data_IF_008753195154
#
_entry.id   IF_008753195154
#
_cell.length_a   1.000
_cell.length_b   1.000
_cell.length_c   1.000
_cell.angle_alpha   90.00
_cell.angle_beta   90.00
_cell.angle_gamma   90.00
#
_symmetry.space_group_name_H-M   'P 1'
#
loop_
_entity.id
_entity.type
_entity.pdbx_description
1 polymer ?
#
# COMPACT_ATOMS: atom_id res chain seq x y z
N UNK A 1 23.51 0.68 22.45
CA UNK A 1 23.48 1.17 21.23
C UNK A 1 23.68 0.62 19.84
N UNK A 2 22.66 0.24 19.50
CA UNK A 2 22.47 -0.72 18.12
C UNK A 2 22.86 0.54 16.94
N UNK A 3 23.97 -0.08 15.79
CA UNK A 3 24.26 0.28 14.83
C UNK A 3 23.05 -0.30 13.76
N UNK A 4 22.86 -0.07 12.59
CA UNK A 4 21.56 -0.09 11.65
C UNK A 4 22.79 -1.23 10.48
N UNK A 5 22.67 -2.07 10.28
CA UNK A 5 23.33 -3.00 9.46
C UNK A 5 22.85 -2.50 7.99
N UNK A 6 24.04 -1.56 7.69
CA UNK A 6 23.73 -0.71 6.29
C UNK A 6 24.69 -2.20 4.82
N UNK A 7 23.55 -2.41 4.59
CA UNK A 7 23.97 -3.69 3.57
C UNK A 7 23.98 -2.71 1.78
N UNK A 8 25.71 -2.34 1.45
CA UNK A 8 25.89 -1.60 0.56
C UNK A 8 26.64 -3.01 -0.36
N UNK A 9 25.65 -3.23 -1.46
CA UNK A 9 26.07 -4.02 -2.54
C UNK A 9 26.52 -3.35 -3.51
N UNK A 10 27.91 -3.23 -3.18
CA UNK A 10 29.00 -3.26 -4.10
C UNK A 10 29.67 -4.73 -4.34
N UNK A 11 29.55 -5.36 -5.44
CA UNK A 11 30.54 -5.97 -5.90
C UNK A 11 31.13 -7.34 -5.12
N UNK A 12 30.12 -8.20 -4.65
CA UNK A 12 30.47 -9.11 -4.07
C UNK A 12 29.25 -10.59 -3.79
N UNK A 13 29.06 -11.15 -5.40
CA UNK A 13 28.25 -12.80 -5.42
C UNK A 13 29.17 -13.23 -6.12
N UNK A 14 30.50 -13.34 -5.90
CA UNK A 14 31.13 -14.35 -6.84
C UNK A 14 30.42 -16.19 -6.36
N UNK A 15 29.65 -16.49 -7.20
CA UNK A 15 29.04 -18.03 -6.98
C UNK A 15 29.87 -19.07 -8.15
N UNK A 16 30.97 -19.43 -7.21
CA UNK A 16 31.62 -20.49 -7.89
C UNK A 16 31.07 -21.43 -8.77
N UNK A 17 31.38 -21.40 -10.21
CA UNK A 17 30.77 -22.51 -11.14
C UNK A 17 31.55 -23.52 -10.83
N UNK A 18 30.69 -24.54 -10.45
CA UNK A 18 30.64 -26.02 -10.78
C UNK A 18 29.87 -26.14 -11.51
N UNK A 19 30.71 -26.53 -12.43
CA UNK A 19 30.05 -27.29 -14.02
C UNK A 19 29.59 -28.53 -14.23
N UNK A 20 28.19 -29.15 -14.41
CA UNK A 20 27.85 -30.24 -14.24
C UNK A 20 26.81 -30.22 -15.64
N UNK A 21 26.64 -31.10 -16.29
CA UNK A 21 26.00 -31.24 -17.34
C UNK A 21 24.34 -30.96 -17.59
N UNK A 22 24.01 -30.55 -18.59
CA UNK A 22 23.06 -31.08 -19.67
C UNK A 22 21.67 -30.97 -19.32
N UNK A 23 20.94 -29.72 -18.78
CA UNK A 23 19.17 -30.28 -19.36
C UNK A 23 18.94 -28.55 -19.45
N UNK A 24 18.57 -28.53 -20.47
CA UNK A 24 17.55 -26.61 -20.97
C UNK A 24 16.90 -26.28 -19.58
N UNK A 25 17.33 -25.81 -18.73
CA UNK A 25 16.60 -24.88 -17.92
C UNK A 25 15.68 -23.88 -18.68
N UNK A 26 14.58 -24.24 -19.10
CA UNK A 26 13.55 -23.09 -19.61
C UNK A 26 13.79 -22.01 -18.34
N UNK A 27 14.20 -20.61 -19.10
CA UNK A 27 13.90 -19.37 -18.09
C UNK A 27 12.38 -19.70 -17.77
N UNK A 28 11.50 -19.68 -16.86
CA UNK A 28 10.92 -19.20 -16.20
C UNK A 28 9.95 -17.93 -16.84
N UNK A 29 8.98 -18.69 -17.58
CA UNK A 29 8.35 -17.52 -18.16
C UNK A 29 7.94 -16.62 -17.24
N UNK A 30 8.80 -15.53 -16.73
CA UNK A 30 7.95 -14.24 -15.52
C UNK A 30 6.47 -14.07 -16.14
N UNK A 31 5.75 -14.69 -15.78
CA UNK A 31 4.55 -14.18 -15.26
C UNK A 31 4.19 -13.08 -14.64
N UNK A 32 3.44 -11.90 -14.87
CA UNK A 32 3.19 -10.40 -13.56
C UNK A 32 3.55 -10.69 -12.27
N UNK A 33 4.64 -11.25 -12.06
CA UNK A 33 5.23 -11.32 -10.58
C UNK A 33 5.28 -9.96 -9.93
N UNK A 34 4.59 -9.40 -8.82
CA UNK A 34 4.65 -8.42 -8.12
C UNK A 34 5.30 -8.94 -6.57
N UNK A 35 6.18 -7.88 -6.04
CA UNK A 35 6.54 -7.56 -4.74
C UNK A 35 5.83 -6.31 -4.07
N UNK A 36 5.27 -6.17 -3.04
CA UNK A 36 4.85 -5.03 -2.39
C UNK A 36 6.41 -4.16 -1.50
N UNK A 37 6.56 -3.04 -2.03
CA UNK A 37 7.71 -1.97 -2.26
C UNK A 37 7.06 -1.01 -0.78
N UNK A 38 7.24 -0.36 0.07
CA UNK A 38 7.61 0.95 0.72
C UNK A 38 8.70 1.81 0.86
N UNK A 39 8.78 3.08 1.23
CA UNK A 39 9.92 3.72 1.20
C UNK A 39 10.92 4.18 0.24
N UNK A 40 10.29 3.94 -1.27
CA UNK A 40 10.78 4.60 -2.51
C UNK A 40 11.42 6.11 -2.63
N UNK A 41 12.60 6.16 -2.60
CA UNK A 41 13.26 7.36 -2.44
C UNK A 41 14.31 6.90 -4.32
N UNK A 42 13.98 7.72 -4.81
CA UNK A 42 14.66 7.81 -6.23
C UNK A 42 15.86 8.96 -5.80
N UNK A 43 17.09 8.84 -6.52
CA UNK A 43 18.31 9.46 -6.10
C UNK A 43 18.81 9.49 -7.94
N UNK A 44 20.09 10.58 -7.65
CA UNK A 44 20.67 10.23 -8.83
C UNK A 44 21.61 9.44 -9.58
N UNK A 45 20.63 8.20 -10.43
CA UNK A 45 21.59 7.15 -10.87
C UNK A 45 20.85 5.66 -10.08
N UNK A 46 20.03 6.08 -8.84
CA UNK A 46 19.83 4.80 -8.19
C UNK A 46 18.27 4.95 -7.46
N UNK A 47 17.73 3.91 -7.04
CA UNK A 47 16.51 4.01 -6.44
C UNK A 47 16.17 3.09 -5.48
N UNK A 48 16.49 3.50 -3.94
CA UNK A 48 16.45 2.87 -3.01
C UNK A 48 14.47 2.41 -2.50
N UNK A 49 14.13 1.51 -2.14
CA UNK A 49 13.27 0.42 -1.68
C UNK A 49 13.28 -0.26 -0.72
N UNK A 50 11.96 -0.18 0.16
CA UNK A 50 11.53 -1.75 0.95
C UNK A 50 10.98 -2.70 0.48
N UNK A 51 11.21 -3.96 0.06
CA UNK A 51 10.33 -5.15 -0.04
C UNK A 51 9.96 -5.87 0.83
N UNK A 52 8.69 -6.29 0.76
CA UNK A 52 8.36 -7.46 2.02
C UNK A 52 8.77 -8.88 1.58
N UNK A 53 9.95 -9.34 2.27
CA UNK A 53 10.02 -10.83 2.02
C UNK A 53 10.03 -11.45 3.03
N UNK A 54 9.65 -12.56 3.07
CA UNK A 54 9.87 -13.93 4.54
C UNK A 54 9.66 -12.90 5.39
N UNK A 55 8.50 -11.90 5.95
CA UNK A 55 8.01 -11.52 6.89
C UNK A 55 8.41 -10.44 7.28
N UNK A 56 9.36 -9.85 6.33
CA UNK A 56 10.28 -9.23 6.97
C UNK A 56 10.50 -7.83 5.78
N UNK A 57 10.87 -6.77 6.43
CA UNK A 57 11.31 -6.00 5.06
C UNK A 57 13.01 -5.54 4.97
N UNK A 58 13.21 -5.92 3.60
CA UNK A 58 14.54 -6.21 3.31
C UNK A 58 14.56 -4.46 2.14
N UNK A 59 15.76 -3.89 2.79
CA UNK A 59 16.09 -2.78 1.57
C UNK A 59 16.53 -3.10 0.58
N UNK A 60 16.36 -2.64 -0.83
CA UNK A 60 17.11 -2.49 -1.64
C UNK A 60 17.37 -1.50 -2.14
N UNK A 61 18.68 -1.32 -2.79
CA UNK A 61 19.64 -0.04 -3.39
C UNK A 61 19.67 -0.81 -4.77
N UNK A 62 19.18 -0.26 -5.83
CA UNK A 62 19.55 -0.33 -7.71
C UNK A 62 19.23 0.83 -8.28
N UNK A 63 20.62 0.48 -9.14
CA UNK A 63 21.03 1.21 -9.51
C UNK A 63 20.26 1.52 -11.51
N UNK A 64 20.34 2.81 -11.56
CA UNK A 64 19.46 2.94 -12.62
C UNK A 64 20.38 3.78 -13.78
N UNK A 65 20.23 3.54 -15.32
CA UNK A 65 20.60 4.59 -16.25
C UNK A 65 20.34 5.59 -16.08
N UNK A 66 18.99 6.31 -15.94
CA UNK A 66 18.25 7.80 -16.08
C UNK A 66 18.14 8.11 -14.61
N UNK A 67 18.18 9.16 -14.71
CA UNK A 67 18.07 9.91 -14.06
C UNK A 67 16.35 10.59 -13.80
N UNK A 68 15.83 10.44 -12.78
CA UNK A 68 14.25 10.66 -12.65
C UNK A 68 14.45 12.28 -12.49
N UNK A 69 13.72 13.31 -13.32
CA UNK A 69 13.66 14.32 -13.15
C UNK A 69 12.71 15.25 -12.35
N UNK A 70 11.98 14.04 -11.83
CA UNK A 70 10.96 14.34 -10.30
C UNK A 70 11.52 13.83 -9.64
N UNK A 71 11.84 14.11 -8.55
CA UNK A 71 12.15 13.87 -6.93
C UNK A 71 10.66 13.53 -6.26
N UNK A 72 10.39 12.01 -6.39
CA UNK A 72 9.11 12.00 -5.82
C UNK A 72 9.23 10.74 -4.71
N UNK A 73 9.52 11.21 -3.34
CA UNK A 73 9.12 9.69 -2.39
C UNK A 73 8.00 9.31 -2.67
N UNK A 74 7.82 7.86 -2.96
CA UNK A 74 6.81 7.61 -2.94
C UNK A 74 6.54 6.53 -1.46
N UNK A 75 5.14 6.40 -0.79
CA UNK A 75 5.24 5.62 0.28
C UNK A 75 5.42 4.26 0.36
N UNK A 76 4.55 3.51 -0.74
CA UNK A 76 4.07 2.30 -1.06
C UNK A 76 3.99 2.16 -2.72
N UNK A 77 4.24 0.79 -3.17
CA UNK A 77 4.19 0.47 -4.49
C UNK A 77 4.17 -1.22 -4.61
N UNK A 78 3.61 -1.74 -5.66
CA UNK A 78 3.85 -3.05 -5.86
C UNK A 78 4.89 -2.68 -7.57
N UNK A 79 5.96 -3.78 -7.13
CA UNK A 79 7.17 -3.49 -8.46
C UNK A 79 7.06 -4.99 -9.26
N UNK A 80 7.07 -4.61 -10.42
CA UNK A 80 7.18 -5.59 -11.46
C UNK A 80 8.72 -5.91 -12.31
N UNK A 81 9.31 -6.68 -12.51
CA UNK A 81 10.32 -6.96 -13.51
C UNK A 81 10.08 -7.23 -14.70
N UNK A 82 10.77 -6.34 -16.07
CA UNK A 82 10.46 -6.73 -17.11
C UNK A 82 11.02 -8.45 -17.26
N UNK A 83 10.68 -8.77 -18.40
CA UNK A 83 11.43 -10.44 -18.87
C UNK A 83 13.16 -10.56 -18.50
N UNK A 84 13.30 -9.73 -19.20
CA UNK A 84 14.79 -9.24 -19.62
C UNK A 84 15.81 -8.49 -18.14
N UNK A 85 14.92 -8.48 -17.27
CA UNK A 85 15.17 -8.27 -15.73
C UNK A 85 15.78 -6.62 -15.60
N UNK A 86 15.69 -6.02 -17.11
CA UNK A 86 16.65 -4.69 -16.93
C UNK A 86 15.64 -3.40 -16.83
N UNK A 87 14.08 -3.73 -16.72
CA UNK A 87 13.01 -2.51 -16.48
C UNK A 87 12.62 -2.52 -15.48
N UNK A 88 12.50 -2.17 -14.15
CA UNK A 88 11.43 -2.14 -13.49
C UNK A 88 10.60 -1.18 -13.31
N UNK A 89 9.48 -1.63 -13.18
CA UNK A 89 8.53 -0.78 -13.51
C UNK A 89 7.79 -0.81 -11.63
N UNK A 90 7.32 0.49 -11.19
CA UNK A 90 6.57 0.77 -9.82
C UNK A 90 5.44 1.05 -10.34
N UNK A 91 4.65 0.95 -9.59
CA UNK A 91 2.72 0.80 -9.39
C UNK A 91 2.09 1.08 -8.09
N UNK A 92 2.55 2.53 -7.99
CA UNK A 92 1.72 3.47 -6.87
C UNK A 92 0.69 3.02 -6.03
N UNK A 93 0.35 2.55 -4.65
CA UNK A 93 -0.62 2.41 -3.98
C UNK A 93 -1.70 3.56 -4.28
N UNK A 94 -2.49 3.33 -5.02
CA UNK A 94 -3.32 4.59 -4.89
C UNK A 94 -4.55 4.26 -3.77
N UNK A 95 -4.75 5.83 -3.36
CA UNK A 95 -5.47 5.79 -1.74
C UNK A 95 -6.66 6.45 -2.60
N UNK A 96 -8.03 5.36 -1.99
CA UNK A 96 -9.48 5.61 -2.02
C UNK A 96 -10.07 6.14 -0.54
N UNK A 97 -10.83 7.64 -0.62
CA UNK A 97 -11.11 7.80 0.48
C UNK A 97 -12.80 8.35 0.17
N UNK A 98 -13.60 7.77 0.96
CA UNK A 98 -14.95 7.41 1.15
C UNK A 98 -15.79 8.70 1.60
N UNK A 99 -16.50 9.50 1.19
CA UNK A 99 -17.34 10.45 1.80
C UNK A 99 -18.51 10.10 1.94
N UNK A 100 -18.55 10.04 3.28
CA UNK A 100 -20.04 9.32 3.73
C UNK A 100 -21.45 10.17 4.35
N UNK A 101 -20.43 11.34 4.84
CA UNK A 101 -21.23 11.78 5.78
C UNK A 101 -21.73 13.07 4.69
N UNK A 102 -23.14 13.56 5.07
CA UNK A 102 -24.10 14.84 4.68
C UNK A 102 -23.57 16.22 4.60
N UNK A 103 -22.94 16.27 5.91
CA UNK A 103 -22.29 17.76 5.95
C UNK A 103 -20.95 17.85 5.18
N UNK A 104 -20.08 16.84 4.47
CA UNK A 104 -18.89 16.47 4.30
C UNK A 104 -18.91 16.83 2.89
N UNK A 105 -20.11 16.68 2.39
CA UNK A 105 -20.67 17.06 1.17
C UNK A 105 -20.86 17.95 1.12
N UNK A 106 -21.98 18.69 1.83
CA UNK A 106 -22.39 20.04 1.90
C UNK A 106 -20.87 20.95 1.82
N UNK A 107 -19.83 20.60 2.34
CA UNK A 107 -18.99 21.52 2.67
C UNK A 107 -17.99 21.61 1.03
N UNK A 108 -18.20 20.37 0.59
CA UNK A 108 -17.64 20.47 -0.95
C UNK A 108 -18.65 21.36 -2.03
N UNK A 109 -19.43 21.16 -1.52
CA UNK A 109 -20.14 22.06 -2.80
C UNK A 109 -20.28 23.73 -2.15
N UNK A 110 -20.53 23.96 -1.20
CA UNK A 110 -20.22 24.94 -0.48
C UNK A 110 -18.86 25.70 -1.18
N UNK A 111 -17.43 25.16 -0.86
CA UNK A 111 -16.43 25.11 -1.23
C UNK A 111 -16.46 25.67 -2.18
N UNK A 112 -17.23 24.56 -3.61
CA UNK A 112 -17.21 24.53 -4.84
C UNK A 112 -17.93 26.06 -5.34
N UNK A 113 -19.19 26.20 -4.61
CA UNK A 113 -19.99 27.32 -5.22
C UNK A 113 -19.22 28.60 -4.81
N UNK A 114 -18.61 29.03 -3.80
CA UNK A 114 -18.31 30.22 -2.87
C UNK A 114 -16.79 30.64 -2.22
N UNK A 115 -15.93 29.11 -2.68
CA UNK A 115 -14.44 29.28 -1.52
C UNK A 115 -14.84 29.44 -0.14
N UNK A 116 -15.92 29.27 0.27
CA UNK A 116 -16.05 28.51 1.71
C UNK A 116 -16.97 27.63 1.76
N UNK A 117 -16.31 27.13 2.37
CA UNK A 117 -16.74 25.36 3.71
C UNK A 117 -17.93 25.56 4.08
N UNK A 118 -17.88 26.81 4.94
CA UNK A 118 -19.39 27.14 5.44
C UNK A 118 -20.35 27.91 5.12
N UNK A 119 -20.30 28.63 4.77
CA UNK A 119 -21.28 29.15 3.82
C UNK A 119 -22.01 28.99 2.86
N UNK A 120 -23.26 28.41 2.72
CA UNK A 120 -24.68 28.12 1.75
C UNK A 120 -24.58 28.93 0.60
N UNK A 121 -24.03 29.14 0.07
CA UNK A 121 -24.69 30.58 -0.81
C UNK A 121 -25.20 29.61 -1.76
N UNK A 122 -26.81 30.55 -2.26
CA UNK A 122 -27.49 30.44 -3.43
C UNK A 122 -26.68 29.98 -4.46
N UNK A 123 -27.01 29.18 -5.37
CA UNK A 123 -26.95 28.54 -6.87
C UNK A 123 -27.61 29.60 -7.92
N UNK A 124 -26.66 29.66 -9.03
CA UNK A 124 -27.48 30.39 -10.09
C UNK A 124 -27.83 29.40 -11.02
N UNK A 125 -29.70 30.13 -10.58
CA UNK A 125 -30.17 29.11 -11.76
C UNK A 125 -31.02 29.48 -13.17
N UNK A 126 -30.37 28.59 -14.31
CA UNK A 126 -31.51 28.76 -15.57
C UNK A 126 -32.78 27.70 -15.70
N UNK A 127 -33.37 28.46 -16.73
CA UNK A 127 -34.64 28.09 -16.85
C UNK A 127 -34.80 27.22 -18.37
N UNK A 128 -34.81 25.98 -18.62
CA UNK A 128 -34.93 26.29 -20.36
C UNK A 128 -36.20 25.26 -20.41
N UNK A 129 -37.17 26.14 -21.73
CA UNK A 129 -37.95 25.78 -21.75
C UNK A 129 -38.32 24.44 -23.17
N UNK A 130 -37.33 24.50 -24.06
CA UNK A 130 -36.99 23.84 -24.97
C UNK A 130 -36.17 22.90 -25.47
N UNK A 131 -35.57 21.83 -26.06
CA UNK A 131 -36.43 20.81 -26.41
C UNK A 131 -37.68 20.07 -25.04
N UNK A 132 -36.96 20.08 -23.95
CA UNK A 132 -37.33 19.79 -22.85
C UNK A 132 -37.06 20.69 -21.32
N UNK A 133 -38.55 20.76 -20.82
CA UNK A 133 -38.20 21.34 -19.78
C UNK A 133 -37.23 21.08 -18.59
N UNK A 134 -36.55 21.68 -18.07
CA UNK A 134 -35.19 21.44 -17.31
C UNK A 134 -34.86 22.70 -16.91
N UNK A 135 -34.59 23.04 -15.41
CA UNK A 135 -33.31 23.61 -14.31
C UNK A 135 -31.97 23.27 -14.64
N UNK A 136 -31.66 24.10 -14.88
CA UNK A 136 -30.01 24.32 -15.40
C UNK A 136 -29.17 24.93 -14.22
N UNK A 137 -28.31 24.06 -13.49
CA UNK A 137 -27.41 24.99 -12.18
C UNK A 137 -25.98 24.93 -12.52
N UNK A 138 -25.56 25.60 -13.14
CA UNK A 138 -24.42 26.06 -14.18
C UNK A 138 -23.33 26.12 -13.64
N UNK A 139 -23.18 26.18 -12.24
CA UNK A 139 -21.85 25.78 -11.59
C UNK A 139 -21.94 24.60 -10.98
N UNK A 140 -22.58 23.69 -10.93
CA UNK A 140 -22.87 22.24 -11.16
C UNK A 140 -22.88 21.50 -12.42
N UNK A 141 -22.95 22.17 -13.90
CA UNK A 141 -23.11 21.17 -14.80
C UNK A 141 -24.92 20.50 -14.41
N UNK A 142 -25.40 20.91 -13.62
CA UNK A 142 -26.60 19.64 -13.42
C UNK A 142 -27.74 20.44 -14.36
N UNK A 143 -28.21 19.63 -15.02
CA UNK A 143 -29.45 19.23 -15.30
C UNK A 143 -30.38 18.63 -14.73
N UNK A 144 -31.82 19.18 -14.37
CA UNK A 144 -33.02 18.53 -13.29
C UNK A 144 -33.91 18.68 -14.32
N UNK A 145 -34.75 17.67 -14.90
CA UNK A 145 -35.88 17.55 -15.34
C UNK A 145 -37.12 18.22 -14.68
N UNK A 146 -37.97 19.37 -15.13
CA UNK A 146 -38.99 19.87 -14.39
C UNK A 146 -40.29 19.62 -15.91
N UNK A 147 -41.70 19.70 -14.23
CA UNK A 147 -42.90 19.70 -15.73
C UNK A 147 -42.94 20.99 -16.64
N UNK A 148 -43.08 21.07 -17.34
CA UNK A 148 -43.39 22.17 -18.53
C UNK A 148 -44.44 23.38 -17.80
N UNK A 149 -45.74 23.37 -17.15
CA UNK A 149 -46.28 24.39 -16.33
C UNK A 149 -45.16 25.07 -14.93
N UNK A 150 -44.83 24.02 -14.49
CA UNK A 150 -43.84 24.67 -13.62
C UNK A 150 -42.79 25.62 -14.47
N UNK A 151 -42.01 24.82 -15.08
CA UNK A 151 -41.15 25.64 -16.15
C UNK A 151 -41.64 27.14 -16.61
N UNK A 152 -42.57 27.01 -17.19
CA UNK A 152 -43.01 28.89 -17.53
C UNK A 152 -43.43 29.17 -16.27
N UNK A 153 -44.39 28.69 -15.17
CA UNK A 153 -44.52 29.84 -14.17
C UNK A 153 -43.25 30.35 -13.23
N UNK A 154 -42.01 29.36 -13.26
CA UNK A 154 -41.02 29.55 -12.80
C UNK A 154 -39.65 30.56 -13.77
N UNK A 155 -39.90 30.63 -15.13
CA UNK A 155 -40.09 31.24 -16.17
C UNK A 155 -39.78 32.50 -15.98
N UNK A 156 -41.27 32.89 -15.45
CA UNK A 156 -41.98 33.91 -15.75
C UNK A 156 -41.44 34.90 -14.11
N UNK A 157 -40.84 34.02 -13.20
CA UNK A 157 -40.12 35.10 -11.84
C UNK A 157 -38.99 35.61 -12.27
N UNK A 158 -38.56 36.44 -11.43
CA UNK A 158 -37.29 37.15 -11.62
C UNK A 158 -35.78 37.51 -10.55
N UNK A 159 -35.12 36.73 -10.77
CA UNK A 159 -34.23 36.67 -9.81
C UNK A 159 -34.04 35.32 -9.35
N UNK A 160 -34.67 34.09 -9.61
CA UNK A 160 -34.43 32.76 -8.84
C UNK A 160 -33.38 32.75 -8.91
N UNK A 161 -33.14 31.74 -7.36
CA UNK A 161 -31.75 30.90 -7.31
C UNK A 161 -32.13 29.97 -6.71
N UNK A 162 -31.34 28.39 -6.42
CA UNK A 162 -31.47 27.69 -6.07
C UNK A 162 -30.90 27.42 -4.82
N UNK A 163 -30.67 26.57 -3.77
CA UNK A 163 -30.31 26.60 -2.50
C UNK A 163 -30.58 25.38 -2.23
N UNK A 164 -29.41 24.35 -2.12
CA UNK A 164 -29.46 22.50 -1.83
C UNK A 164 -29.00 22.65 -0.41
N UNK A 165 -29.68 22.24 0.51
CA UNK A 165 -29.69 21.92 2.15
C UNK A 165 -29.55 20.54 2.62
N UNK A 166 -28.90 19.88 3.43
CA UNK A 166 -28.81 18.71 3.71
C UNK A 166 -30.17 18.21 4.57
N UNK A 167 -30.90 17.58 4.08
CA UNK A 167 -31.56 16.83 5.24
C UNK A 167 -30.74 15.58 6.03
N UNK A 168 -31.41 14.71 6.84
CA UNK A 168 -30.65 13.62 7.73
C UNK A 168 -30.06 12.93 6.89
N UNK A 169 -30.20 12.32 5.53
CA UNK A 169 -29.64 11.72 4.66
C UNK A 169 -29.72 11.91 3.04
N UNK A 170 -30.19 12.63 3.09
CA UNK A 170 -30.64 13.12 2.01
C UNK A 170 -30.04 14.49 1.45
N UNK A 171 -30.67 15.26 0.07
CA UNK A 171 -30.71 16.69 0.14
C UNK A 171 -31.75 17.05 -0.54
N UNK A 172 -32.02 18.56 -0.11
CA UNK A 172 -33.32 19.36 -0.66
C UNK A 172 -32.63 20.43 -1.70
N UNK A 173 -33.11 20.55 -2.69
CA UNK A 173 -32.75 21.63 -3.88
C UNK A 173 -34.45 22.45 -3.50
N UNK A 174 -34.08 23.69 -2.62
CA UNK A 174 -35.30 24.83 -2.82
C UNK A 174 -35.29 25.98 -4.10
N UNK A 175 -36.14 26.03 -4.49
CA UNK A 175 -35.82 27.21 -5.63
C UNK A 175 -36.59 28.76 -4.74
N UNK A 176 -35.71 29.43 -5.06
CA UNK A 176 -36.26 30.96 -4.08
C UNK A 176 -36.32 31.91 -5.13
N UNK A 177 -37.42 32.90 -5.19
CA UNK A 177 -37.28 33.93 -5.71
C UNK A 177 -36.28 35.12 -5.03
N UNK A 178 -36.05 36.26 -5.49
CA UNK A 178 -34.99 37.23 -4.81
C UNK A 178 -35.66 37.42 -3.71
N UNK A 179 -37.00 37.77 -2.95
CA UNK A 179 -37.41 37.41 -1.42
C UNK A 179 -36.86 36.63 -0.66
N UNK A 180 -36.83 35.40 -1.51
CA UNK A 180 -36.06 34.39 -0.98
C UNK A 180 -37.35 33.12 -0.30
N UNK A 181 -38.45 33.92 -0.74
CA UNK A 181 -39.78 33.13 -0.82
C UNK A 181 -39.56 31.93 -1.64
N UNK A 182 -39.52 30.43 -0.71
CA UNK A 182 -39.44 28.93 -1.52
C UNK A 182 -40.64 29.06 -2.63
N UNK A 183 -40.33 28.87 -3.48
CA UNK A 183 -41.38 28.28 -5.33
C UNK A 183 -41.61 27.39 -5.15
N UNK A 184 -40.21 25.95 -5.14
CA UNK A 184 -40.71 24.91 -5.11
C UNK A 184 -39.69 24.25 -4.45
N UNK A 185 -39.84 22.65 -4.02
CA UNK A 185 -39.08 21.81 -3.64
C UNK A 185 -38.68 20.63 -4.12
N UNK A 186 -37.40 20.05 -4.37
CA UNK A 186 -37.62 18.69 -4.53
C UNK A 186 -36.04 18.05 -3.88
N UNK A 187 -36.34 16.55 -3.44
CA UNK A 187 -35.46 15.78 -2.98
C UNK A 187 -34.31 15.55 -3.76
N UNK A 188 -32.96 15.27 -3.44
CA UNK A 188 -31.97 15.00 -4.37
C UNK A 188 -31.03 13.97 -3.42
N UNK A 189 -30.71 12.90 -4.16
CA UNK A 189 -30.05 12.13 -3.32
C UNK A 189 -28.98 12.18 -3.15
N UNK A 190 -27.95 11.43 -2.51
CA UNK A 190 -26.48 11.77 -2.04
C UNK A 190 -26.06 11.47 -3.91
N UNK A 191 -26.13 10.43 -4.25
CA UNK A 191 -25.60 9.61 -5.04
C UNK A 191 -25.78 10.81 -6.22
N UNK A 192 -26.63 11.56 -6.38
CA UNK A 192 -26.60 12.33 -7.37
C UNK A 192 -26.14 13.89 -7.63
N UNK A 193 -25.97 13.97 -6.20
CA UNK A 193 -25.00 15.39 -5.34
C UNK A 193 -23.79 15.01 -5.85
N UNK A 194 -23.28 13.51 -5.58
CA UNK A 194 -21.80 12.84 -5.62
C UNK A 194 -21.45 13.28 -7.52
N UNK A 195 -22.62 12.66 -8.00
CA UNK A 195 -22.31 12.48 -9.45
C UNK A 195 -21.82 14.12 -9.98
N UNK A 196 -22.48 14.90 -9.85
CA UNK A 196 -22.51 16.28 -10.06
C UNK A 196 -21.21 16.80 -9.57
N UNK A 197 -20.54 16.90 -8.09
CA UNK A 197 -19.64 17.52 -7.66
C UNK A 197 -18.09 16.70 -8.23
N UNK A 198 -18.29 14.92 -9.04
CA UNK A 198 -17.31 14.66 -9.90
C UNK A 198 -16.67 15.36 -11.64
N UNK A 199 -17.65 16.22 -11.76
CA UNK A 199 -17.30 16.65 -13.26
C UNK A 199 -17.28 18.08 -12.89
N UNK A 200 -17.01 18.65 -12.14
CA UNK A 200 -16.94 19.85 -11.55
C UNK A 200 -15.11 20.07 -11.34
N UNK A 201 -14.95 18.80 -10.48
CA UNK A 201 -13.43 18.65 -10.09
C UNK A 201 -12.26 17.83 -11.00
N UNK A 202 -11.99 17.93 -12.28
CA UNK A 202 -11.26 17.35 -13.24
C UNK A 202 -9.85 16.41 -12.14
N UNK A 203 -8.93 17.77 -11.43
CA UNK A 203 -8.04 17.77 -10.95
C UNK A 203 -7.83 18.36 -9.45
N UNK A 204 -7.57 18.10 -8.27
CA UNK A 204 -7.53 18.68 -7.28
C UNK A 204 -5.96 17.91 -6.88
N UNK A 205 -5.56 18.93 -5.94
CA UNK A 205 -4.54 18.44 -4.87
C UNK A 205 -5.20 17.94 -3.22
N UNK A 206 -4.08 16.81 -3.16
CA UNK A 206 -4.49 16.00 -1.56
C UNK A 206 -3.25 16.62 -0.88
N UNK A 207 -3.49 16.93 0.35
CA UNK A 207 -2.61 16.87 1.29
C UNK A 207 -3.16 16.48 2.77
N UNK A 208 -2.36 15.39 3.21
CA UNK A 208 -2.90 14.49 4.47
C UNK A 208 -2.01 14.88 5.45
N UNK A 209 -2.91 15.17 6.77
CA UNK A 209 -2.50 15.32 8.12
C UNK A 209 -3.42 14.60 8.64
N UNK A 210 -2.36 14.03 10.04
CA UNK A 210 -2.86 13.33 11.04
C UNK A 210 -4.09 12.90 11.16
N UNK A 211 -5.26 13.40 11.05
CA UNK A 211 -6.56 13.06 11.17
C UNK A 211 -7.46 14.29 10.08
N UNK A 212 -6.76 15.19 9.19
CA UNK A 212 -7.74 16.29 8.41
C UNK A 212 -6.84 15.93 7.32
N UNK A 213 -8.24 15.76 6.15
CA UNK A 213 -7.48 16.10 4.43
C UNK A 213 -7.75 17.42 4.16
N UNK A 214 -6.87 18.06 3.91
CA UNK A 214 -6.37 19.26 3.36
C UNK A 214 -6.82 19.13 1.46
N UNK A 215 -7.58 19.81 0.69
CA UNK A 215 -8.30 19.36 -0.76
C UNK A 215 -7.61 21.05 -1.17
N UNK A 216 -7.11 20.75 -2.15
CA UNK A 216 -7.48 21.99 -3.19
C UNK A 216 -7.50 21.80 -4.74
N UNK A 217 -8.36 22.67 -5.24
CA UNK A 217 -8.73 22.51 -6.32
C UNK A 217 -8.20 23.75 -7.28
N UNK A 218 -7.51 22.93 -8.63
CA UNK A 218 -7.28 23.97 -9.38
C UNK A 218 -7.80 25.30 -9.83
N UNK A 219 -9.24 24.98 -9.59
CA UNK A 219 -10.08 25.97 -10.51
C UNK A 219 -10.82 26.98 -9.06
N UNK A 220 -10.39 26.69 -7.86
CA UNK A 220 -11.12 27.34 -6.95
C UNK A 220 -9.73 27.65 -5.65
N UNK A 221 -9.74 29.36 -5.54
CA UNK A 221 -8.89 29.81 -4.18
C UNK A 221 -9.60 29.27 -3.13
N UNK A 222 -8.65 28.64 -2.90
CA UNK A 222 -8.48 27.94 -1.40
C UNK A 222 -8.34 26.80 -1.11
N UNK A 223 -8.62 26.13 0.17
CA UNK A 223 -8.18 24.78 0.63
C UNK A 223 -9.33 24.60 1.50
N UNK A 224 -10.26 23.42 1.12
CA UNK A 224 -11.21 22.85 1.60
C UNK A 224 -10.54 22.22 3.00
N UNK A 225 -10.78 21.86 4.36
CA UNK A 225 -10.39 21.15 5.28
C UNK A 225 -11.70 20.27 5.71
N UNK A 226 -11.29 18.60 5.08
CA UNK A 226 -12.30 17.52 5.68
C UNK A 226 -11.61 16.67 7.19
N UNK A 227 -12.41 16.80 7.98
CA UNK A 227 -12.13 15.51 9.38
C UNK A 227 -12.38 14.38 8.99
N UNK A 228 -11.51 13.12 8.77
CA UNK A 228 -11.80 11.83 8.10
C UNK A 228 -12.02 11.09 9.41
N UNK A 229 -13.34 10.10 9.66
CA UNK A 229 -13.29 9.89 10.26
C UNK A 229 -11.83 8.26 10.49
N UNK A 230 -11.59 7.90 11.83
CA UNK A 230 -10.18 6.90 12.20
C UNK A 230 -10.67 5.21 11.40
N UNK A 231 -11.76 5.22 10.59
CA UNK A 231 -12.16 3.53 10.33
C UNK A 231 -11.63 3.60 8.60
N UNK A 232 -10.87 4.73 8.12
CA UNK A 232 -10.58 4.87 6.92
C UNK A 232 -9.40 4.25 6.96
N UNK A 233 -8.90 3.06 7.40
CA UNK A 233 -7.85 2.18 7.33
C UNK A 233 -6.62 2.61 6.31
N UNK A 234 -7.15 2.54 5.01
CA UNK A 234 -6.20 3.03 4.06
C UNK A 234 -5.28 4.13 4.06
N UNK A 235 -5.54 5.09 5.26
CA UNK A 235 -4.79 6.64 5.18
C UNK A 235 -3.92 5.96 6.09
N UNK A 236 -4.17 5.55 7.32
CA UNK A 236 -3.03 5.25 8.53
C UNK A 236 -1.95 4.11 7.82
N UNK A 237 -1.53 3.76 6.67
CA UNK A 237 -0.20 2.77 6.15
C UNK A 237 0.53 4.24 5.35
N UNK A 238 -0.33 5.13 5.16
CA UNK A 238 0.83 5.84 4.42
C UNK A 238 0.52 7.75 5.02
N UNK A 239 0.37 7.86 6.73
CA UNK A 239 0.69 8.80 7.31
C UNK A 239 2.17 9.19 7.55
N UNK A 240 3.41 7.83 7.28
CA UNK A 240 4.88 8.17 7.56
C UNK A 240 5.07 8.49 6.45
N UNK A 241 4.80 9.28 5.68
CA UNK A 241 5.15 9.76 4.28
C UNK A 241 4.95 10.87 3.53
N UNK A 242 3.85 11.74 3.70
CA UNK A 242 3.76 12.33 2.29
C UNK A 242 2.78 13.31 3.08
N UNK A 243 3.52 14.51 3.53
CA UNK A 243 3.54 16.20 3.67
C UNK A 243 3.34 16.49 2.11
N UNK A 244 3.74 15.89 0.77
CA UNK A 244 3.79 16.25 0.00
C UNK A 244 2.15 16.42 -0.93
N UNK A 245 1.92 17.49 -1.89
CA UNK A 245 0.58 17.33 -1.95
C UNK A 245 0.36 16.05 -2.92
N UNK A 246 -0.31 15.20 -3.25
CA UNK A 246 -1.12 14.19 -4.17
C UNK A 246 -1.90 14.59 -5.21
N UNK A 247 -1.80 14.57 -6.46
CA UNK A 247 -2.73 14.71 -7.55
C UNK A 247 -4.39 13.75 -7.20
N UNK A 248 -5.36 14.46 -6.82
CA UNK A 248 -6.67 13.40 -6.85
C UNK A 248 -7.97 13.81 -7.52
N UNK A 249 -8.61 12.66 -8.03
CA UNK A 249 -9.85 12.92 -9.04
C UNK A 249 -10.80 12.22 -8.09
N UNK A 250 -12.02 13.38 -7.72
CA UNK A 250 -13.73 12.82 -7.70
C UNK A 250 -13.96 11.84 -8.14
N UNK A 251 -14.50 10.69 -7.86
CA UNK A 251 -15.12 10.02 -8.56
C UNK A 251 -16.52 9.32 -7.28
N UNK A 252 -17.36 9.28 -8.27
CA UNK A 252 -18.45 8.76 -7.66
C UNK A 252 -18.66 7.54 -7.87
N UNK A 253 -19.43 6.33 -7.01
CA UNK A 253 -18.82 5.21 -6.83
C UNK A 253 -20.21 4.68 -5.76
N UNK A 254 -21.29 3.85 -5.95
CA UNK A 254 -21.69 3.25 -5.31
C UNK A 254 -22.36 4.59 -4.26
N UNK A 255 -23.11 5.03 -5.11
CA UNK A 255 -23.69 6.57 -3.80
C UNK A 255 -23.04 7.03 -3.34
N UNK A 256 -21.63 6.85 -3.46
CA UNK A 256 -20.30 7.99 -2.61
C UNK A 256 -19.86 8.87 -3.56
N UNK A 257 -19.39 9.68 -2.83
CA UNK A 257 -17.69 10.59 -3.21
C UNK A 257 -16.79 10.25 -2.63
N UNK A 258 -15.49 9.42 -3.88
CA UNK A 258 -14.77 8.88 -3.51
C UNK A 258 -13.35 10.19 -3.96
N UNK A 259 -12.71 10.57 -2.85
CA UNK A 259 -11.61 10.90 -3.86
C UNK A 259 -10.34 9.96 -3.75
N UNK A 260 -9.55 9.89 -5.23
CA UNK A 260 -8.60 9.06 -5.56
C UNK A 260 -7.69 9.55 -5.71
N UNK A 261 -6.30 9.03 -4.70
CA UNK A 261 -5.29 9.55 -5.46
C UNK A 261 -5.04 9.43 -7.33
N UNK A 262 -4.43 10.13 -7.97
CA UNK A 262 -3.70 9.72 -9.39
C UNK A 262 -2.08 9.84 -9.30
N UNK A 263 -1.38 8.48 -9.12
CA UNK A 263 -0.45 8.20 -9.28
C UNK A 263 0.39 7.66 -10.50
N UNK A 264 1.08 7.94 -11.27
CA UNK A 264 1.20 7.46 -12.55
C UNK A 264 2.44 6.17 -12.07
N UNK A 265 2.21 5.15 -13.03
CA UNK A 265 3.02 3.98 -13.15
C UNK A 265 4.19 4.46 -13.38
N UNK A 266 5.34 4.39 -12.89
CA UNK A 266 6.86 4.95 -13.16
C UNK A 266 8.06 3.33 -13.58
N UNK A 267 8.61 4.10 -14.70
CA UNK A 267 9.24 2.75 -15.72
C UNK A 267 10.85 3.15 -15.36
N UNK A 268 11.84 2.21 -14.77
CA UNK A 268 12.94 2.97 -14.69
C UNK A 268 13.77 1.66 -15.28
N UNK A 269 15.18 1.92 -16.01
CA UNK A 269 15.77 1.14 -16.69
C UNK A 269 16.87 0.93 -15.91
N UNK A 270 17.18 0.21 -15.65
CA UNK A 270 18.42 -0.66 -14.52
C UNK A 270 19.63 -0.73 -14.92
N UNK A 271 20.71 -0.63 -14.48
CA UNK A 271 21.53 -1.01 -14.86
C UNK A 271 22.36 -2.14 -15.38
N UNK A 272 21.74 -3.30 -14.04
CA UNK A 272 22.03 -4.40 -13.84
C UNK A 272 20.65 -5.46 -14.69
N UNK A 273 20.72 -5.92 -14.88
CA UNK A 273 19.47 -7.59 -15.11
C UNK A 273 19.28 -8.37 -13.32
N UNK A 274 17.93 -7.69 -13.19
CA UNK A 274 18.36 -8.09 -11.74
C UNK A 274 16.85 -9.73 -11.87
N UNK A 275 16.78 -10.30 -12.92
CA UNK A 275 15.98 -10.97 -13.22
C UNK A 275 15.96 -12.67 -12.05
N UNK A 276 17.36 -13.06 -11.47
CA UNK A 276 17.22 -13.95 -10.47
C UNK A 276 17.28 -13.72 -9.21
N UNK A 277 17.25 -12.70 -9.14
CA UNK A 277 17.16 -11.62 -7.87
C UNK A 277 15.90 -11.88 -7.59
N UNK A 278 15.45 -11.04 -8.31
CA UNK A 278 13.75 -10.96 -8.00
C UNK A 278 13.20 -12.22 -8.18
N UNK A 279 13.08 -13.01 -8.82
CA UNK A 279 12.47 -14.12 -8.65
C UNK A 279 12.96 -14.80 -7.44
N UNK A 280 13.84 -15.06 -7.12
CA UNK A 280 14.54 -14.94 -5.65
C UNK A 280 13.41 -13.96 -4.97
N UNK A 281 13.13 -13.28 -4.77
CA UNK A 281 12.68 -12.32 -3.70
C UNK A 281 11.22 -13.31 -3.88
N UNK A 282 10.40 -12.92 -4.90
CA UNK A 282 9.08 -13.26 -5.06
C UNK A 282 8.99 -14.84 -4.44
N UNK A 283 9.48 -15.63 -4.79
CA UNK A 283 9.22 -16.97 -4.05
C UNK A 283 9.37 -16.83 -2.70
N UNK A 284 10.23 -16.25 -2.17
CA UNK A 284 10.42 -15.71 -0.74
C UNK A 284 9.54 -15.34 -0.22
N UNK A 285 8.60 -14.48 -0.79
CA UNK A 285 7.31 -13.95 -0.62
C UNK A 285 6.07 -14.42 -1.08
N UNK A 286 5.86 -15.07 -1.65
CA UNK A 286 4.84 -16.34 -2.11
C UNK A 286 4.67 -17.59 -1.34
N UNK A 287 5.44 -17.94 -0.39
CA UNK A 287 6.05 -18.97 0.32
C UNK A 287 4.89 -19.16 1.46
N UNK A 288 4.27 -17.94 1.68
CA UNK A 288 3.07 -17.94 2.43
C UNK A 288 1.59 -17.87 2.33
N UNK A 289 1.19 -19.45 1.56
CA UNK A 289 0.04 -20.62 1.46
C UNK A 289 -0.36 -20.22 3.08
N UNK A 290 -1.62 -20.58 3.14
CA UNK A 290 -2.03 -20.85 4.70
C UNK A 290 -1.81 -22.48 4.14
N UNK A 291 -1.07 -23.04 4.68
CA UNK A 291 -0.46 -24.67 4.80
C UNK A 291 -2.13 -24.58 5.76
N UNK A 292 -2.92 -25.20 5.46
CA UNK A 292 -4.09 -26.14 6.29
C UNK A 292 -3.48 -27.03 7.01
N UNK A 293 -3.53 -26.24 8.05
CA UNK A 293 -3.17 -27.26 9.53
C UNK A 293 -3.50 -29.06 9.21
N UNK A 294 -3.18 -29.44 8.78
CA UNK A 294 -3.83 -30.93 9.35
C UNK A 294 -3.59 -30.96 11.18
N UNK A 295 -4.79 -30.48 11.49
CA UNK A 295 -4.76 -30.62 13.22
C UNK A 295 -4.09 -31.90 13.96
N UNK A 296 -2.82 -31.83 13.38
CA UNK A 296 -2.21 -33.10 14.51
C UNK A 296 -0.44 -32.08 14.59
N UNK A 297 -0.29 -31.93 16.31
CA UNK A 297 1.35 -31.22 16.29
C UNK A 297 2.26 -32.44 15.41
N UNK A 298 2.73 -32.18 14.57
CA UNK A 298 4.08 -33.10 14.06
C UNK A 298 4.87 -32.01 14.39
N UNK A 299 6.06 -33.00 15.69
CA UNK A 299 7.18 -32.05 15.77
C UNK A 299 8.53 -32.03 14.99
N UNK A 300 9.35 -30.73 14.99
CA UNK A 300 10.25 -30.69 14.20
C UNK A 300 11.38 -31.34 13.81
N UNK A 301 11.21 -32.66 13.32
CA UNK A 301 12.26 -33.86 13.82
C UNK A 301 12.17 -34.24 12.14
N UNK A 302 13.40 -34.13 11.61
CA UNK A 302 14.03 -35.28 10.59
C UNK A 302 13.42 -35.06 9.13
N UNK A 303 13.19 -33.48 7.97
CA UNK A 303 12.83 -33.90 6.81
C UNK A 303 13.97 -34.49 6.08
N UNK A 304 14.40 -35.51 5.62
CA UNK A 304 15.32 -35.81 4.26
C UNK A 304 16.08 -35.14 3.87
N UNK A 305 16.04 -33.99 3.40
CA UNK A 305 17.10 -32.17 3.16
C UNK A 305 17.19 -31.92 4.19
N UNK A 306 17.18 -31.84 5.55
CA UNK A 306 17.44 -31.20 6.31
C UNK A 306 19.08 -31.45 6.64
N UNK A 307 20.31 -30.42 6.83
CA UNK A 307 21.74 -30.57 6.92
C UNK A 307 21.58 -31.19 8.73
N UNK A 308 20.47 -31.28 9.09
CA UNK A 308 20.49 -32.02 10.72
C UNK A 308 20.37 -33.48 10.16
N UNK A 309 20.16 -34.11 9.77
CA UNK A 309 19.91 -35.61 8.87
C UNK A 309 21.12 -36.03 8.56
N UNK A 310 21.58 -35.37 8.18
CA UNK A 310 23.57 -35.71 7.62
C UNK A 310 24.17 -35.85 8.65
N UNK A 311 23.81 -34.65 9.72
CA UNK A 311 24.61 -34.38 10.90
C UNK A 311 24.48 -35.29 11.77
N UNK A 312 23.42 -36.23 12.11
CA UNK A 312 22.77 -37.23 13.04
C UNK A 312 22.67 -38.53 12.84
N UNK A 313 23.23 -38.78 11.07
CA UNK A 313 23.35 -40.14 10.25
C UNK A 313 24.67 -40.32 10.37
N UNK A 314 26.20 -39.34 10.60
CA UNK A 314 27.66 -39.99 10.38
C UNK A 314 27.15 -39.47 12.15
N UNK A 315 26.85 -38.83 12.97
CA UNK A 315 27.39 -39.45 14.48
C UNK A 315 26.70 -40.22 15.04
N UNK A 316 25.63 -41.13 14.87
CA UNK A 316 24.95 -42.36 15.41
C UNK A 316 26.22 -43.39 14.98
N UNK A 317 26.48 -42.79 13.29
CA UNK A 317 27.87 -44.39 12.72
C UNK A 317 28.58 -44.19 14.35
N UNK A 318 29.51 -42.81 14.46
CA UNK A 318 30.35 -42.71 15.33
C UNK A 318 30.05 -43.26 16.33
N UNK A 319 28.68 -43.12 16.87
CA UNK A 319 28.02 -43.38 18.65
C UNK A 319 28.34 -44.71 18.55
N UNK A 320 27.36 -45.93 17.62
CA UNK A 320 27.80 -47.37 17.57
C UNK A 320 28.96 -47.55 17.28
N UNK A 321 30.10 -47.33 16.48
CA UNK A 321 31.76 -47.46 16.93
C UNK A 321 32.28 -47.20 18.22
N UNK A 322 31.93 -45.89 18.65
CA UNK A 322 32.68 -45.80 20.29
C UNK A 322 31.71 -46.82 21.04
N UNK A 323 30.22 -47.33 21.15
CA UNK A 323 29.75 -48.16 22.09
C UNK A 323 30.51 -49.45 21.80
N UNK A 324 30.83 -50.14 20.65
CA UNK A 324 31.09 -51.22 20.20
C UNK A 324 32.92 -51.16 20.54
N UNK A 325 33.53 -50.30 20.54
CA UNK A 325 35.04 -50.08 20.96
C UNK A 325 35.04 -50.21 22.33
N UNK A 326 34.11 -49.31 22.80
CA UNK A 326 33.72 -49.43 24.78
C UNK A 326 33.31 -50.87 25.39
N UNK A 327 32.39 -51.53 24.87
CA UNK A 327 32.13 -52.53 24.68
C UNK A 327 33.51 -53.95 24.98
N UNK A 328 34.21 -53.56 23.77
CA UNK A 328 34.81 -54.53 23.68
C UNK A 328 36.09 -54.15 24.68
N UNK A 329 36.53 -52.55 24.40
CA UNK A 329 37.53 -52.17 25.37
C UNK A 329 37.37 -53.05 27.11
N UNK A 330 36.18 -53.07 27.79
CA UNK A 330 35.48 -53.96 28.83
C UNK A 330 35.70 -55.35 28.84
N UNK A 331 35.13 -55.45 27.60
CA UNK A 331 35.61 -57.17 27.35
C UNK A 331 36.62 -57.92 27.37
N UNK A 332 37.69 -56.96 27.06
CA UNK A 332 38.96 -57.40 27.22
C UNK A 332 39.66 -57.15 28.49
N UNK A 333 38.98 -56.51 28.99
CA UNK A 333 39.15 -56.30 30.86
C UNK A 333 38.96 -57.37 31.77
N UNK A 334 40.44 -58.62 31.87
CA UNK A 334 40.00 -59.73 33.11
C UNK A 334 39.61 -59.20 34.45
N UNK A 335 37.83 -59.85 34.42
CA UNK A 335 37.37 -59.20 35.81
C UNK A 335 37.90 -60.71 36.37
N UNK A 336 38.52 -60.06 37.40
CA UNK A 336 38.83 -60.03 38.73
C UNK A 336 40.67 -59.87 39.25
N UNK A 337 40.37 -58.93 39.89
CA UNK A 337 41.50 -58.80 40.75
C UNK A 337 40.90 -58.02 42.36
N UNK A 338 40.44 -58.09 42.74
CA UNK A 338 40.10 -57.84 43.87
C UNK A 338 42.01 -57.94 44.79
N UNK A 339 42.16 -56.74 45.51
CA UNK A 339 43.16 -56.55 46.76
C UNK A 339 43.02 -55.09 47.51
N UNK A 340 43.04 -55.41 48.86
CA UNK A 340 42.93 -54.20 48.99
C UNK A 340 43.87 -52.65 49.73
N UNK A 341 42.84 -51.78 50.07
CA UNK A 341 43.79 -50.88 50.66
C UNK A 341 45.29 -50.74 51.24
N UNK A 342 46.39 -49.95 50.76
CA UNK A 342 46.52 -48.50 51.93
C UNK A 342 47.39 -47.61 50.68
N UNK A 343 47.86 -46.45 51.70
CA UNK A 343 48.89 -45.78 51.45
C UNK A 343 48.73 -44.41 50.58
N UNK A 344 48.52 -43.19 51.00
CA UNK A 344 48.65 -41.85 50.76
C UNK A 344 50.48 -41.97 51.03
N UNK A 345 50.49 -41.04 49.36
CA UNK A 345 51.30 -39.40 50.20
C UNK A 345 50.38 -38.58 49.70
N UNK A 346 50.54 -37.59 49.88
CA UNK A 346 50.81 -35.77 50.68
C UNK A 346 51.32 -35.28 49.56
N UNK A 347 50.51 -33.79 49.36
CA UNK A 347 51.19 -32.64 48.78
C UNK A 347 52.95 -32.13 49.03
N UNK A 348 52.70 -31.40 47.88
CA UNK A 348 53.56 -30.82 47.39
C UNK A 348 53.55 -29.57 45.81
N UNK A 349 52.61 -28.34 46.21
CA UNK A 349 53.00 -27.26 45.53
C UNK A 349 54.09 -26.54 45.87
N UNK A 350 55.27 -26.35 45.03
CA UNK A 350 55.80 -24.69 45.21
C UNK A 350 56.07 -24.24 43.75
N UNK A 351 56.28 -23.28 43.52
CA UNK A 351 56.83 -21.91 42.88
C UNK A 351 57.78 -22.05 42.50
N UNK A 352 58.55 -20.98 41.79
CA UNK A 352 59.61 -20.51 41.62
C UNK A 352 60.99 -21.20 40.29
N UNK A 353 61.33 -20.63 39.95
CA UNK A 353 61.87 -19.88 39.10
C UNK A 353 62.07 -19.90 37.67
#
# INVERSE_FOLDING_TARGET
MNKPTQITLANSLSVSHSSHNGAGQQIPVLGEQTLSAKNIVFAKGSVQLEVYVDKHWQTLRLATTESQSTPARIASADIQLSHDGKQLTILPTQTAISLHQTKQLQSILNFINSGDQLNNKPLSLQIILQPAAKLLLNQLDASIPVNKELAQLLHNETGLKAIITPNSRNFTLSIVNRFADTLHQQPISQAKLAVWLTKLVPQGQLQLDKNTITLSFNNYNGNLKLTVPPSNNQLHSQHQANTVAQKVQLIAVNEQLIIKTQQPKIALLLKNSLTHTFQALVQKSQLSTPTNFPTTPVSPSLVSSSPISSWLQHSFADLKTRINDAVRYFESKPFSQLSPSSAKPSMATSTQR
#
